data_IF_307683586981
#
_entry.id   IF_307683586981
#
_cell.length_a   1.000
_cell.length_b   1.000
_cell.length_c   1.000
_cell.angle_alpha   90.00
_cell.angle_beta   90.00
_cell.angle_gamma   90.00
#
_symmetry.space_group_name_H-M   'P 1'
#
loop_
_entity.id
_entity.type
_entity.pdbx_description
1 polymer ?
#
# COMPACT_ATOMS: atom_id res chain seq x y z
N UNK A 1 16.89 11.60 -34.77
CA UNK A 1 17.07 12.02 -33.33
C UNK A 1 16.75 10.92 -32.34
N UNK A 2 17.71 10.63 -31.36
CA UNK A 2 17.42 9.70 -30.52
C UNK A 2 16.41 10.39 -29.34
N UNK A 3 15.56 9.91 -29.15
CA UNK A 3 14.39 10.38 -28.21
C UNK A 3 15.51 10.43 -26.74
N UNK A 4 15.45 11.83 -26.43
CA UNK A 4 16.19 11.97 -25.07
C UNK A 4 15.83 12.01 -23.46
N UNK A 5 13.96 12.25 -23.82
CA UNK A 5 13.00 12.02 -22.90
C UNK A 5 12.63 13.34 -22.60
N UNK A 6 11.28 13.87 -22.23
CA UNK A 6 11.14 15.10 -22.10
C UNK A 6 11.35 15.82 -21.00
N UNK A 7 10.90 17.13 -21.03
CA UNK A 7 11.67 17.90 -20.04
C UNK A 7 10.33 18.47 -19.61
N UNK A 8 10.92 18.84 -18.17
CA UNK A 8 10.06 19.76 -17.08
C UNK A 8 9.51 21.04 -17.60
N UNK A 9 7.83 20.51 -17.36
CA UNK A 9 6.75 21.42 -17.80
C UNK A 9 6.84 21.41 -19.56
N UNK A 10 7.28 20.41 -20.06
CA UNK A 10 6.28 20.78 -20.93
C UNK A 10 5.02 19.76 -21.45
N UNK A 11 4.26 20.17 -21.90
CA UNK A 11 3.24 19.30 -22.41
C UNK A 11 2.59 17.95 -22.15
N UNK A 12 3.80 17.22 -22.59
CA UNK A 12 3.50 15.66 -22.39
C UNK A 12 3.93 15.00 -21.25
N UNK A 13 5.25 15.99 -20.48
CA UNK A 13 5.51 16.01 -19.12
C UNK A 13 4.38 16.35 -17.96
N UNK A 14 3.26 17.75 -18.09
CA UNK A 14 2.12 17.41 -17.54
C UNK A 14 1.24 16.56 -18.08
N UNK A 15 1.05 16.04 -19.31
CA UNK A 15 0.28 15.15 -19.28
C UNK A 15 0.56 13.48 -18.61
N UNK A 16 1.79 13.31 -18.31
CA UNK A 16 2.07 11.97 -17.82
C UNK A 16 2.22 12.28 -16.15
N UNK A 17 2.65 13.59 -15.67
CA UNK A 17 2.18 13.65 -14.19
C UNK A 17 0.78 13.74 -13.61
N UNK A 18 -0.01 14.16 -14.50
CA UNK A 18 -1.44 13.86 -13.88
C UNK A 18 -2.50 12.74 -14.42
N UNK A 19 -1.74 12.39 -15.42
CA UNK A 19 -2.44 10.83 -15.74
C UNK A 19 -1.83 9.58 -14.76
N UNK A 20 -0.42 9.63 -14.24
CA UNK A 20 -0.35 8.57 -13.39
C UNK A 20 -0.50 9.08 -11.83
N UNK A 21 -0.56 10.52 -11.75
CA UNK A 21 -1.43 10.69 -10.20
C UNK A 21 -2.77 10.23 -10.43
N UNK A 22 -3.78 10.08 -11.10
CA UNK A 22 -4.84 9.42 -11.55
C UNK A 22 -4.64 8.30 -11.47
N UNK A 23 -3.80 7.51 -11.92
CA UNK A 23 -3.80 5.72 -12.08
C UNK A 23 -3.06 5.41 -10.61
N UNK A 24 -2.40 6.34 -9.72
CA UNK A 24 -2.12 6.03 -8.15
C UNK A 24 -3.60 6.10 -8.20
N UNK A 25 -4.27 7.15 -8.34
CA UNK A 25 -5.84 7.37 -7.13
C UNK A 25 -6.50 6.06 -7.80
N UNK A 26 -6.48 5.85 -8.74
CA UNK A 26 -7.42 4.71 -9.47
C UNK A 26 -7.21 3.64 -8.24
N UNK A 27 -5.42 2.79 -8.65
CA UNK A 27 -5.18 1.61 -8.26
C UNK A 27 -5.34 1.58 -6.34
N UNK A 28 -4.76 2.83 -5.79
CA UNK A 28 -5.06 2.51 -4.46
C UNK A 28 -5.92 3.05 -3.54
N UNK A 29 -6.92 3.73 -4.08
CA UNK A 29 -8.81 3.52 -3.74
C UNK A 29 -9.11 1.99 -3.63
N UNK A 30 -9.41 1.51 -4.83
CA UNK A 30 -9.76 0.55 -5.05
C UNK A 30 -9.43 -1.00 -4.22
N UNK A 31 -8.14 -0.86 -3.72
CA UNK A 31 -7.13 -1.39 -3.22
C UNK A 31 -7.80 -2.00 -1.77
N UNK A 32 -7.60 -0.63 -1.17
CA UNK A 32 -8.44 -0.56 0.13
C UNK A 32 -9.79 -0.41 0.31
N UNK A 33 -10.95 0.07 -0.87
CA UNK A 33 -11.90 0.45 -0.77
C UNK A 33 -12.55 -0.57 0.33
N UNK A 34 -12.69 -1.64 0.87
CA UNK A 34 -13.60 -2.21 1.66
C UNK A 34 -12.97 -2.26 3.63
N UNK A 35 -12.09 -1.32 3.08
CA UNK A 35 -10.97 -1.39 4.52
C UNK A 35 -12.07 -0.95 6.06
N UNK A 36 -12.47 0.24 5.37
CA UNK A 36 -13.34 1.00 6.10
C UNK A 36 -15.13 0.49 6.40
N UNK A 37 -15.12 -0.65 5.39
CA UNK A 37 -16.68 -1.28 5.34
C UNK A 37 -16.56 -2.95 5.78
N UNK A 38 -15.66 -3.15 6.74
CA UNK A 38 -14.96 -4.64 7.38
C UNK A 38 -16.42 -5.00 8.20
N UNK A 39 -17.42 -4.08 9.43
CA UNK A 39 -18.14 -4.59 9.99
C UNK A 39 -19.07 -4.63 9.11
N UNK A 40 -20.06 -3.50 8.35
CA UNK A 40 -21.02 -3.85 7.13
C UNK A 40 -20.71 -5.26 6.86
N UNK A 41 -19.94 -5.56 5.44
CA UNK A 41 -19.68 -6.82 5.12
C UNK A 41 -19.53 -7.72 6.04
N UNK A 42 -18.69 -7.96 7.27
CA UNK A 42 -19.68 -8.80 8.31
C UNK A 42 -20.50 -9.58 8.67
N UNK A 43 -21.67 -8.07 8.87
CA UNK A 43 -22.73 -8.37 9.46
C UNK A 43 -23.69 -9.04 8.12
N UNK A 44 -23.22 -8.43 6.91
CA UNK A 44 -24.34 -8.35 5.62
C UNK A 44 -24.25 -9.65 4.80
N UNK A 45 -22.94 -10.57 5.49
CA UNK A 45 -22.24 -11.97 4.53
C UNK A 45 -22.63 -12.82 5.67
N UNK A 46 -22.81 -12.27 7.34
CA UNK A 46 -22.67 -13.35 8.44
C UNK A 46 -21.49 -14.24 8.72
N UNK A 47 -20.24 -13.54 8.02
CA UNK A 47 -19.22 -14.01 8.86
C UNK A 47 -18.52 -13.26 9.87
N UNK A 48 -16.92 -13.57 10.36
CA UNK A 48 -16.31 -12.98 11.06
C UNK A 48 -15.67 -11.95 11.02
N UNK A 49 -14.78 -11.44 11.78
CA UNK A 49 -14.09 -9.82 11.69
C UNK A 49 -12.80 -10.44 10.92
N UNK A 50 -12.50 -11.57 11.16
CA UNK A 50 -11.24 -12.11 10.81
C UNK A 50 -11.27 -12.55 9.73
N UNK A 51 -12.66 -12.98 9.02
CA UNK A 51 -12.92 -13.42 7.68
C UNK A 51 -13.04 -12.31 6.75
N UNK A 52 -14.02 -11.52 7.09
CA UNK A 52 -14.28 -9.84 6.57
C UNK A 52 -13.21 -9.41 5.93
N UNK A 53 -11.86 -9.30 6.94
CA UNK A 53 -10.30 -9.00 6.90
C UNK A 53 -9.50 -9.37 5.86
N UNK A 54 -10.06 -10.71 5.41
CA UNK A 54 -9.34 -11.30 4.57
C UNK A 54 -9.93 -10.70 3.19
N UNK A 55 -10.79 -10.05 2.67
CA UNK A 55 -11.29 -9.00 1.50
C UNK A 55 -10.21 -8.24 1.32
N UNK A 56 -9.42 -7.78 2.37
CA UNK A 56 -8.62 -6.67 2.07
C UNK A 56 -7.10 -7.53 2.18
N UNK A 57 -6.53 -8.73 2.71
CA UNK A 57 -6.13 -9.53 2.11
C UNK A 57 -5.82 -10.68 0.88
N UNK A 58 -6.85 -10.51 0.40
CA UNK A 58 -6.68 -11.54 -0.80
C UNK A 58 -6.47 -10.13 -1.72
N UNK A 59 -7.08 -9.31 -1.97
CA UNK A 59 -6.32 -8.05 -2.55
C UNK A 59 -4.97 -7.83 -2.40
N UNK A 60 -4.52 -7.25 -1.44
CA UNK A 60 -3.09 -7.15 -1.30
C UNK A 60 -2.18 -8.40 -1.10
N UNK A 61 -2.55 -9.33 -1.07
CA UNK A 61 -2.12 -11.06 -1.52
C UNK A 61 -1.39 -11.04 -3.32
N UNK A 62 -2.92 -11.06 -3.93
CA UNK A 62 -3.30 -10.97 -5.54
C UNK A 62 -1.80 -9.55 -5.91
N UNK A 63 -1.79 -8.18 -5.53
CA UNK A 63 -0.99 -6.97 -5.55
C UNK A 63 0.30 -7.78 -5.30
N UNK A 64 1.02 -8.35 -4.14
CA UNK A 64 2.41 -9.28 -3.79
C UNK A 64 2.91 -10.11 -4.90
N UNK A 65 2.13 -10.73 -5.59
CA UNK A 65 2.38 -12.02 -6.56
C UNK A 65 2.66 -11.60 -8.02
N UNK A 66 1.98 -10.99 -8.14
CA UNK A 66 1.28 -10.16 -9.44
C UNK A 66 2.53 -8.96 -9.96
N UNK A 67 3.45 -8.04 -8.75
CA UNK A 67 3.87 -7.13 -9.41
C UNK A 67 4.98 -7.06 -10.12
N UNK A 68 5.99 -8.13 -9.62
CA UNK A 68 7.06 -8.52 -10.47
C UNK A 68 6.66 -9.52 -11.77
N UNK A 69 5.71 -10.20 -12.32
CA UNK A 69 5.10 -10.53 -13.31
C UNK A 69 4.76 -9.31 -14.17
N UNK A 70 3.89 -8.68 -13.83
CA UNK A 70 3.28 -7.46 -14.22
C UNK A 70 4.66 -6.27 -15.06
N UNK A 71 5.69 -6.36 -14.17
CA UNK A 71 6.41 -5.18 -14.68
C UNK A 71 7.41 -6.13 -15.69
N UNK A 72 7.48 -7.38 -15.85
CA UNK A 72 7.96 -8.16 -16.96
C UNK A 72 7.44 -8.77 -18.10
N UNK A 73 6.07 -8.33 -18.10
CA UNK A 73 4.97 -8.40 -19.10
C UNK A 73 5.37 -6.72 -19.65
N UNK A 74 5.50 -5.55 -18.75
CA UNK A 74 5.28 -4.15 -19.33
C UNK A 74 7.11 -4.04 -19.98
N UNK A 75 8.05 -5.00 -19.55
CA UNK A 75 9.16 -4.68 -20.80
C UNK A 75 9.20 -5.21 -22.07
N UNK A 76 8.04 -5.84 -22.32
CA UNK A 76 7.63 -6.69 -23.35
C UNK A 76 6.67 -5.65 -24.56
N UNK A 77 5.53 -5.86 -23.64
CA UNK A 77 4.30 -5.08 -24.34
C UNK A 77 3.71 -3.26 -24.31
N UNK A 78 5.06 -2.82 -23.42
CA UNK A 78 4.74 -1.64 -22.93
C UNK A 78 4.20 -1.06 -21.65
N UNK A 79 5.12 0.12 -20.82
CA UNK A 79 4.36 0.36 -19.98
C UNK A 79 3.14 0.94 -19.76
N UNK A 80 2.80 2.00 -20.50
CA UNK A 80 1.30 2.80 -20.92
C UNK A 80 0.18 1.89 -21.37
N UNK A 81 0.40 0.72 -21.92
CA UNK A 81 -0.29 -0.67 -22.21
C UNK A 81 -0.89 -1.19 -21.05
N UNK A 82 0.50 -2.13 -20.25
CA UNK A 82 0.30 -2.56 -19.01
C UNK A 82 -0.80 -1.97 -18.14
N UNK A 83 -0.44 -0.29 -18.04
CA UNK A 83 -1.21 0.29 -17.04
C UNK A 83 -2.53 0.66 -17.19
N UNK A 84 -3.13 0.67 -18.31
CA UNK A 84 -4.15 0.48 -19.09
C UNK A 84 -5.01 -0.61 -18.88
N UNK A 85 -4.21 -2.02 -19.31
CA UNK A 85 -5.10 -3.18 -19.17
C UNK A 85 -5.28 -3.39 -17.52
N UNK A 86 -4.62 -2.84 -16.37
CA UNK A 86 -4.37 -2.90 -15.06
C UNK A 86 -5.99 -2.08 -14.47
N UNK A 87 -5.38 -0.73 -15.74
CA UNK A 87 -6.85 0.27 -14.84
C UNK A 87 -8.22 -0.53 -14.79
N UNK A 88 -7.81 -0.32 -16.29
CA UNK A 88 -9.42 -1.42 -16.87
C UNK A 88 -10.07 -2.54 -16.15
N UNK A 89 -9.23 -3.58 -16.07
CA UNK A 89 -8.86 -4.56 -15.38
C UNK A 89 -9.72 -4.58 -14.13
N UNK A 90 -8.85 -3.38 -13.14
CA UNK A 90 -9.40 -3.91 -11.81
C UNK A 90 -10.65 -2.65 -11.47
N UNK A 91 -10.76 -1.96 -12.29
CA UNK A 91 -12.47 -1.32 -12.50
C UNK A 91 -13.52 -2.46 -12.31
N UNK A 92 -13.54 -3.13 -13.57
CA UNK A 92 -14.49 -4.36 -14.23
C UNK A 92 -14.64 -5.17 -12.50
N UNK A 93 -13.36 -5.94 -12.21
CA UNK A 93 -13.32 -6.42 -10.81
C UNK A 93 -13.82 -5.94 -10.01
N UNK A 94 -13.62 -4.41 -9.23
CA UNK A 94 -14.00 -3.70 -8.31
C UNK A 94 -15.64 -3.74 -8.29
N UNK A 95 -16.41 -3.33 -9.39
CA UNK A 95 -17.63 -3.17 -9.56
C UNK A 95 -17.84 -4.79 -9.05
N UNK A 96 -16.93 -5.88 -9.78
CA UNK A 96 -17.94 -7.04 -9.90
C UNK A 96 -17.68 -7.36 -8.46
N UNK A 97 -16.82 -7.09 -7.66
CA UNK A 97 -16.93 -7.17 -6.27
C UNK A 97 -18.12 -6.71 -5.62
N UNK A 98 -18.35 -5.44 -5.83
CA UNK A 98 -19.99 -5.12 -5.29
C UNK A 98 -21.03 -5.97 -5.78
N UNK A 99 -21.25 -6.88 -6.65
CA UNK A 99 -22.49 -7.39 -6.98
C UNK A 99 -22.06 -8.76 -6.14
N UNK A 100 -21.08 -9.25 -5.19
CA UNK A 100 -20.98 -10.25 -4.98
C UNK A 100 -22.16 -10.64 -3.62
N UNK A 101 -22.28 -11.65 -3.48
CA UNK A 101 -23.06 -12.44 -2.77
C UNK A 101 -23.03 -13.03 -1.36
N UNK A 102 -22.03 -13.45 -1.73
CA UNK A 102 -21.36 -14.33 -0.86
C UNK A 102 -19.61 -14.39 -1.04
N UNK A 103 -19.12 -15.10 0.39
CA UNK A 103 -18.57 -14.81 1.49
C UNK A 103 -16.83 -15.03 -0.06
N UNK A 104 -16.89 -16.09 -0.32
CA UNK A 104 -16.18 -16.98 -1.14
C UNK A 104 -15.47 -16.65 -2.68
N UNK A 105 -17.10 -16.40 -3.73
CA UNK A 105 -16.72 -15.64 -3.99
C UNK A 105 -16.27 -14.15 -4.53
N UNK A 106 -16.32 -13.06 -3.56
CA UNK A 106 -16.12 -11.72 -3.06
C UNK A 106 -14.68 -12.10 -2.69
N UNK A 107 -13.54 -13.30 -2.20
CA UNK A 107 -12.17 -13.41 -1.71
C UNK A 107 -11.70 -13.86 -3.05
N UNK A 108 -12.07 -14.58 -4.08
CA UNK A 108 -11.76 -14.74 -5.55
C UNK A 108 -12.10 -13.45 -6.41
N UNK A 109 -12.64 -12.71 -6.17
CA UNK A 109 -12.47 -11.50 -7.10
C UNK A 109 -11.63 -10.48 -6.60
N UNK A 110 -11.75 -10.31 -5.44
CA UNK A 110 -10.61 -9.24 -4.32
C UNK A 110 -9.26 -9.83 -4.72
N UNK A 111 -8.90 -10.69 -4.89
CA UNK A 111 -7.71 -11.67 -4.95
C UNK A 111 -7.11 -11.09 -6.50
N UNK A 112 -7.98 -11.43 -7.89
CA UNK A 112 -7.97 -10.73 -8.76
C UNK A 112 -8.06 -9.88 -8.88
N UNK A 113 -8.83 -9.03 -8.16
CA UNK A 113 -8.43 -7.48 -8.71
C UNK A 113 -6.87 -6.97 -8.11
N UNK A 114 -6.75 -7.44 -7.16
CA UNK A 114 -5.26 -7.17 -6.14
C UNK A 114 -4.14 -8.04 -7.79
N UNK A 115 -4.52 -8.54 -8.39
CA UNK A 115 -3.77 -9.17 -9.55
C UNK A 115 -3.55 -8.03 -10.43
N UNK A 116 -5.12 -7.14 -10.65
CA UNK A 116 -5.06 -6.38 -12.21
C UNK A 116 -3.97 -5.09 -11.18
N UNK A 117 -4.82 -4.79 -10.41
CA UNK A 117 -3.67 -3.40 -9.58
C UNK A 117 -2.55 -3.27 -9.71
N UNK A 118 -1.55 -4.81 -9.64
CA UNK A 118 -0.12 -4.91 -9.69
C UNK A 118 0.68 -4.11 -11.00
N UNK A 119 -0.43 -4.24 -11.62
CA UNK A 119 0.38 -3.72 -13.43
C UNK A 119 0.63 -2.22 -12.92
N UNK A 120 -0.16 -1.50 -12.23
CA UNK A 120 0.38 0.39 -12.06
C UNK A 120 1.71 0.46 -10.89
N UNK A 121 1.70 -0.48 -9.87
CA UNK A 121 3.02 0.09 -9.40
C UNK A 121 3.60 -0.97 -10.46
N UNK A 122 3.75 -2.03 -10.51
CA UNK A 122 4.62 -2.62 -11.36
C UNK A 122 5.79 -1.98 -12.52
N UNK A 123 4.70 -0.84 -13.42
CA UNK A 123 4.95 -0.23 -14.51
C UNK A 123 5.03 1.33 -14.31
N UNK A 124 4.22 2.32 -13.37
CA UNK A 124 4.75 3.31 -13.19
C UNK A 124 5.81 4.40 -13.05
N UNK A 125 6.60 3.63 -12.10
CA UNK A 125 8.14 4.38 -12.38
C UNK A 125 8.97 4.41 -13.62
N UNK A 126 9.00 3.20 -14.04
CA UNK A 126 9.59 2.60 -15.50
C UNK A 126 9.01 3.66 -16.62
N UNK A 127 7.68 3.28 -16.50
CA UNK A 127 6.96 4.41 -17.45
C UNK A 127 7.77 5.72 -17.47
N UNK A 128 7.76 6.06 -16.58
CA UNK A 128 8.53 7.93 -16.25
C UNK A 128 9.91 7.82 -16.29
N UNK A 129 10.46 6.23 -16.20
CA UNK A 129 11.78 6.76 -16.64
C UNK A 129 12.53 6.61 -18.08
N UNK A 130 11.45 5.64 -18.55
CA UNK A 130 11.49 5.87 -20.21
C UNK A 130 11.15 6.85 -20.73
N UNK A 131 10.24 7.80 -20.82
CA UNK A 131 9.81 8.90 -21.16
C UNK A 131 10.26 10.12 -20.37
N UNK A 132 10.88 10.45 -19.42
CA UNK A 132 11.43 11.81 -19.31
C UNK A 132 13.02 12.11 -19.03
N UNK A 133 13.46 13.00 -18.82
CA UNK A 133 14.74 13.04 -18.51
C UNK A 133 14.86 13.11 -16.95
N UNK A 134 16.34 12.82 -16.93
CA UNK A 134 16.64 12.09 -14.83
C UNK A 134 15.88 13.11 -14.35
N UNK A 135 15.94 14.35 -14.32
CA UNK A 135 15.90 15.63 -13.52
C UNK A 135 14.00 15.41 -13.74
N UNK A 136 13.40 15.38 -14.53
CA UNK A 136 11.73 14.98 -14.44
C UNK A 136 11.33 13.86 -14.23
N UNK A 137 11.96 12.76 -14.08
CA UNK A 137 11.74 11.69 -13.50
C UNK A 137 11.47 12.09 -11.78
N UNK A 138 12.64 12.63 -11.33
CA UNK A 138 12.64 12.52 -9.84
C UNK A 138 11.39 13.34 -9.16
N UNK A 139 11.03 14.62 -9.92
CA UNK A 139 9.76 15.62 -9.64
C UNK A 139 8.55 14.56 -10.03
N UNK A 140 7.80 13.84 -11.06
CA UNK A 140 7.02 13.29 -11.73
C UNK A 140 6.92 12.40 -10.87
N UNK A 141 7.90 11.28 -10.60
CA UNK A 141 7.82 9.63 -8.90
C UNK A 141 7.05 10.65 -7.74
N UNK A 142 7.44 12.00 -7.55
CA UNK A 142 6.63 12.51 -6.03
C UNK A 142 4.82 12.79 -6.51
N UNK A 143 4.92 13.26 -7.27
CA UNK A 143 3.29 13.64 -8.10
C UNK A 143 3.04 11.86 -7.63
N UNK A 144 3.02 10.52 -9.06
CA UNK A 144 2.61 9.32 -8.68
C UNK A 144 1.96 9.19 -6.95
N UNK A 145 3.18 9.01 -6.27
CA UNK A 145 3.05 8.89 -5.19
C UNK A 145 2.08 9.44 -4.19
N UNK A 146 1.82 10.88 -3.94
CA UNK A 146 1.09 11.70 -3.59
C UNK A 146 -0.16 11.03 -4.06
N UNK A 147 -0.47 10.60 -5.39
CA UNK A 147 -1.96 9.80 -6.00
C UNK A 147 -1.84 8.55 -5.07
N UNK A 148 -0.92 8.10 -5.05
CA UNK A 148 -1.28 6.53 -4.47
C UNK A 148 -1.93 6.56 -2.83
N UNK A 149 -0.95 7.70 -2.11
CA UNK A 149 -1.72 8.39 -0.96
C UNK A 149 -3.00 8.76 -0.86
N UNK A 150 -3.36 9.85 -1.69
CA UNK A 150 -4.64 10.12 -1.50
C UNK A 150 -5.77 9.40 -2.27
N UNK A 151 -5.28 9.23 -3.12
CA UNK A 151 -6.18 7.49 -3.57
C UNK A 151 -6.85 6.55 -2.40
N UNK A 152 -5.55 5.62 -1.98
CA UNK A 152 -5.88 5.35 -0.23
C UNK A 152 -6.35 6.00 0.40
N UNK A 153 -6.47 7.24 0.86
CA UNK A 153 -7.47 7.84 1.72
C UNK A 153 -8.79 7.98 0.68
N UNK A 154 -9.15 9.06 -0.39
CA UNK A 154 -10.12 9.17 -0.61
C UNK A 154 -11.07 7.28 -0.65
N UNK A 155 -10.45 6.54 -1.34
CA UNK A 155 -11.11 5.79 -1.32
C UNK A 155 -12.19 4.92 0.00
N UNK A 156 -11.31 4.77 0.69
CA UNK A 156 -11.74 4.50 2.10
C UNK A 156 -12.93 5.52 2.59
N UNK A 157 -12.78 6.78 2.43
CA UNK A 157 -13.89 8.04 2.62
C UNK A 157 -14.99 7.83 2.20
N UNK A 158 -14.74 8.17 0.50
CA UNK A 158 -16.05 7.82 -0.21
C UNK A 158 -16.57 6.17 0.19
N UNK A 159 -15.95 5.17 0.17
CA UNK A 159 -16.57 3.97 0.37
C UNK A 159 -17.53 3.85 2.33
N UNK A 160 -16.82 4.39 2.97
CA UNK A 160 -17.32 4.64 4.06
C UNK A 160 -18.70 5.35 3.95
N UNK A 161 -18.68 6.56 3.61
CA UNK A 161 -19.80 7.60 3.39
C UNK A 161 -20.64 7.46 2.63
N UNK A 162 -20.76 6.32 1.40
CA UNK A 162 -21.69 5.57 0.70
C UNK A 162 -22.22 4.91 1.31
N UNK A 163 -21.17 3.79 1.95
CA UNK A 163 -21.55 2.44 2.18
C UNK A 163 -22.77 2.15 3.56
N UNK A 164 -22.21 3.63 4.47
CA UNK A 164 -23.18 3.27 5.90
C UNK A 164 -24.58 3.95 5.41
N UNK A 165 -25.30 4.69 4.50
CA UNK A 165 -26.81 4.38 4.35
C UNK A 165 -26.90 3.87 3.66
N UNK A 166 -26.43 3.42 2.13
CA UNK A 166 -26.45 3.14 0.89
C UNK A 166 -26.22 0.60 0.82
N UNK A 167 -25.52 0.78 2.28
CA UNK A 167 -24.80 -0.63 2.36
C UNK A 167 -23.36 -0.60 1.41
N UNK A 168 -22.45 -1.58 2.24
CA UNK A 168 -21.36 -1.57 1.48
C UNK A 168 -20.78 -2.06 -0.46
N UNK A 169 -22.08 -2.65 -0.61
CA UNK A 169 -22.27 -2.92 -1.76
C UNK A 169 -22.12 -1.68 -2.89
N UNK A 170 -22.67 -0.29 -2.90
CA UNK A 170 -22.89 0.77 -3.15
C UNK A 170 -21.70 1.74 -2.66
N UNK A 171 -20.73 1.08 -1.63
CA UNK A 171 -19.97 1.65 -1.09
C UNK A 171 -18.75 1.07 -2.00
N UNK A 172 -18.47 -0.15 -2.43
CA UNK A 172 -17.47 -0.10 -3.06
C UNK A 172 -17.54 0.31 -4.66
N UNK A 173 -19.06 0.07 -4.75
CA UNK A 173 -19.27 0.25 -6.49
C UNK A 173 -19.07 1.60 -6.51
N UNK A 174 -19.21 2.49 -6.18
CA UNK A 174 -19.04 4.34 -5.72
C UNK A 174 -17.44 4.29 -5.95
N UNK A 175 -16.57 3.69 -5.01
CA UNK A 175 -15.22 3.89 -5.39
C UNK A 175 -14.63 3.39 -6.80
N UNK A 176 -15.23 2.18 -7.14
CA UNK A 176 -14.95 1.56 -8.81
C UNK A 176 -15.52 2.61 -9.74
N UNK A 177 -16.69 3.11 -9.47
CA UNK A 177 -16.91 4.77 -10.63
C UNK A 177 -16.09 5.48 -10.17
N UNK A 178 -15.20 6.06 -9.23
CA UNK A 178 -14.26 7.17 -9.13
C UNK A 178 -13.21 6.32 -9.63
N UNK A 179 -12.76 5.18 -9.49
CA UNK A 179 -11.85 4.64 -10.30
C UNK A 179 -11.78 5.05 -11.78
N UNK A 180 -12.65 4.37 -12.31
CA UNK A 180 -13.17 4.56 -14.10
C UNK A 180 -13.31 5.98 -13.96
N UNK A 181 -13.46 6.41 -13.62
CA UNK A 181 -13.41 8.24 -13.79
C UNK A 181 -11.94 8.68 -13.96
N UNK A 182 -10.90 8.42 -12.79
CA UNK A 182 -9.76 8.10 -12.92
C UNK A 182 -8.97 7.61 -14.02
N UNK A 183 -9.37 6.06 -14.05
CA UNK A 183 -8.78 5.38 -15.08
C UNK A 183 -8.99 6.26 -16.94
N UNK A 184 -10.18 6.38 -17.21
CA UNK A 184 -10.59 6.92 -18.31
C UNK A 184 -9.48 8.76 -18.03
N UNK A 185 -9.14 9.59 -17.11
CA UNK A 185 -8.34 10.63 -16.89
C UNK A 185 -7.14 9.49 -17.54
N UNK A 186 -6.66 8.80 -17.02
CA UNK A 186 -5.44 8.67 -17.23
C UNK A 186 -5.65 8.11 -18.93
N UNK A 187 -6.66 7.15 -19.61
CA UNK A 187 -6.22 6.86 -21.03
C UNK A 187 -5.95 8.03 -22.17
N UNK A 188 -6.69 9.02 -21.51
CA UNK A 188 -7.05 10.62 -22.39
C UNK A 188 -5.99 11.50 -22.42
N UNK A 189 -4.90 11.06 -20.94
CA UNK A 189 -3.90 12.53 -20.58
C UNK A 189 -2.39 11.80 -20.86
N UNK A 190 -2.60 10.35 -20.83
CA UNK A 190 -1.31 9.43 -21.05
C UNK A 190 -0.59 9.69 -22.15
N UNK A 191 0.50 10.63 -22.66
CA UNK A 191 1.51 10.29 -23.64
C UNK A 191 1.17 9.16 -24.31
N UNK A 192 1.53 9.09 -25.53
CA UNK A 192 2.04 8.14 -26.49
C UNK A 192 3.43 7.46 -25.79
N UNK A 193 4.02 6.85 -26.01
CA UNK A 193 5.27 6.00 -25.12
C UNK A 193 6.27 6.20 -26.83
N UNK A 194 7.67 6.62 -26.25
CA UNK A 194 8.31 7.12 -27.48
C UNK A 194 9.86 6.65 -26.94
N UNK A 195 9.84 6.84 -25.39
CA UNK A 195 11.30 6.14 -25.43
C UNK A 195 11.06 4.81 -25.14
N UNK A 196 9.96 3.63 -24.95
CA UNK A 196 9.74 2.86 -24.85
C UNK A 196 10.86 1.73 -26.15
N UNK A 197 11.60 0.85 -25.48
CA UNK A 197 12.15 0.23 -26.33
C UNK A 197 12.11 -0.98 -26.10
N UNK A 198 11.32 -1.96 -26.80
CA UNK A 198 11.15 -3.89 -25.96
C UNK A 198 12.43 -4.13 -26.13
N UNK A 199 12.32 -5.07 -25.03
CA UNK A 199 13.49 -5.83 -24.08
C UNK A 199 13.10 -7.05 -25.13
N UNK A 200 14.19 -7.33 -26.56
CA UNK A 200 14.35 -8.26 -26.95
C UNK A 200 14.39 -9.92 -26.18
N UNK A 201 13.89 -11.13 -26.40
CA UNK A 201 13.82 -12.02 -25.55
C UNK A 201 15.25 -12.48 -25.03
N UNK A 202 15.72 -11.96 -23.56
CA UNK A 202 16.53 -12.61 -22.24
C UNK A 202 14.95 -13.33 -21.70
N UNK A 203 15.14 -14.41 -22.05
CA UNK A 203 14.36 -15.66 -21.60
C UNK A 203 13.76 -15.28 -20.41
N UNK A 204 12.50 -15.65 -19.74
CA UNK A 204 11.28 -15.33 -18.51
C UNK A 204 12.33 -15.37 -17.59
N UNK A 205 13.32 -16.29 -17.26
CA UNK A 205 13.81 -17.04 -16.34
C UNK A 205 14.73 -15.57 -15.20
N UNK A 206 13.70 -15.70 -14.53
CA UNK A 206 14.46 -14.53 -13.55
C UNK A 206 15.82 -15.03 -13.15
N UNK A 207 16.78 -14.02 -13.19
CA UNK A 207 17.95 -14.29 -12.63
C UNK A 207 18.13 -15.00 -11.21
N UNK A 208 17.86 -15.68 -11.48
CA UNK A 208 17.87 -17.11 -9.78
C UNK A 208 18.76 -16.48 -9.32
N UNK A 209 20.53 -16.46 -10.12
CA UNK A 209 21.43 -16.00 -9.19
C UNK A 209 21.30 -14.61 -8.19
N UNK A 210 20.46 -13.72 -8.83
CA UNK A 210 20.86 -12.62 -8.41
C UNK A 210 19.80 -12.31 -7.18
N UNK A 211 18.48 -12.56 -7.32
CA UNK A 211 17.60 -13.31 -6.22
C UNK A 211 18.45 -13.75 -5.21
N UNK A 212 19.02 -14.76 -5.09
CA UNK A 212 19.26 -15.55 -4.07
C UNK A 212 20.85 -14.82 -3.37
N UNK A 213 21.27 -13.78 -4.13
CA UNK A 213 21.70 -12.84 -4.06
C UNK A 213 21.38 -11.78 -2.77
N UNK A 214 20.58 -11.31 -3.44
CA UNK A 214 19.55 -10.28 -2.77
C UNK A 214 19.36 -10.36 -1.22
N UNK A 215 19.05 -12.22 -1.03
CA UNK A 215 18.81 -12.42 0.28
C UNK A 215 19.84 -12.97 1.56
N UNK A 216 21.50 -12.83 0.57
CA UNK A 216 22.08 -12.47 1.27
C UNK A 216 22.50 -11.58 2.79
N UNK A 217 23.31 -12.00 4.02
CA UNK A 217 24.00 -11.10 4.65
C UNK A 217 22.16 -10.49 5.26
N UNK A 218 22.87 -9.53 5.90
CA UNK A 218 21.44 -8.59 6.43
C UNK A 218 20.20 -8.16 5.50
N UNK A 219 19.95 -8.39 4.32
CA UNK A 219 19.15 -8.06 3.50
C UNK A 219 17.77 -8.70 3.99
N UNK A 220 17.69 -10.20 4.90
CA UNK A 220 16.38 -10.63 5.48
C UNK A 220 15.68 -9.65 6.46
N UNK A 221 16.48 -9.32 7.38
CA UNK A 221 16.21 -8.48 8.21
C UNK A 221 15.64 -6.75 8.27
N UNK A 222 15.85 -6.69 6.59
CA UNK A 222 14.95 -5.24 6.50
C UNK A 222 13.87 -5.84 5.44
N UNK A 223 14.07 -6.69 5.08
CA UNK A 223 12.57 -7.57 3.94
C UNK A 223 11.42 -7.71 5.72
N UNK A 224 12.26 -8.13 6.15
CA UNK A 224 11.29 -8.67 7.74
C UNK A 224 10.68 -7.30 8.63
N UNK A 225 11.76 -5.97 8.50
CA UNK A 225 10.56 -4.85 9.01
C UNK A 225 9.78 -4.38 7.94
N UNK A 226 9.88 -4.62 7.11
CA UNK A 226 8.57 -4.30 5.81
C UNK A 226 7.34 -5.42 6.03
N UNK A 227 7.53 -6.57 6.44
CA UNK A 227 6.70 -7.60 6.52
C UNK A 227 5.51 -7.52 8.28
N UNK A 228 6.89 -7.07 8.91
CA UNK A 228 6.65 -6.76 10.59
C UNK A 228 5.76 -5.65 10.16
N UNK A 229 5.99 -4.62 10.13
CA UNK A 229 5.59 -3.41 10.22
C UNK A 229 4.18 -3.28 9.30
N UNK A 230 4.45 -3.56 8.11
CA UNK A 230 3.31 -3.24 7.67
C UNK A 230 2.16 -4.32 7.78
N UNK A 231 2.41 -5.40 8.04
CA UNK A 231 1.18 -6.45 8.78
C UNK A 231 1.00 -5.65 10.01
N UNK A 232 1.31 -5.57 11.38
CA UNK A 232 1.02 -4.81 12.28
C UNK A 232 -0.05 -3.40 11.57
N UNK A 233 0.40 -2.74 11.03
CA UNK A 233 -0.06 -1.50 11.00
C UNK A 233 -1.22 -1.59 9.96
N UNK A 234 -1.46 -2.84 8.85
CA UNK A 234 -2.80 -3.26 8.47
C UNK A 234 -3.69 -4.01 9.49
N UNK A 235 -2.96 -4.30 10.06
CA UNK A 235 -3.73 -5.18 10.99
C UNK A 235 -4.93 -4.13 11.86
N UNK A 236 -4.22 -2.80 12.57
CA UNK A 236 -5.01 -1.90 13.23
C UNK A 236 -5.83 -1.59 12.55
N UNK A 237 -5.93 -0.85 11.17
CA UNK A 237 -6.61 -0.32 10.41
C UNK A 237 -7.79 -1.38 10.27
N UNK A 238 -7.71 -2.23 10.34
CA UNK A 238 -8.62 -3.67 9.43
C UNK A 238 -9.81 -4.05 11.01
N UNK A 239 -9.07 -3.69 12.14
CA UNK A 239 -10.15 -4.23 13.37
C UNK A 239 -10.58 -2.64 13.97
N UNK A 240 -9.70 -1.51 13.99
CA UNK A 240 -10.04 -0.52 14.45
C UNK A 240 -11.92 -0.01 13.95
N UNK A 241 -12.32 -0.26 12.87
CA UNK A 241 -13.92 0.39 12.49
C UNK A 241 -14.38 -1.08 13.42
N UNK A 242 -14.32 -1.98 14.25
CA UNK A 242 -14.71 -2.79 14.75
C UNK A 242 -14.74 -2.28 15.90
N UNK A 243 -13.94 -1.48 16.37
CA UNK A 243 -13.86 -1.18 17.65
C UNK A 243 -14.67 0.05 17.81
N UNK A 244 -14.37 0.88 17.22
CA UNK A 244 -15.14 2.11 16.98
C UNK A 244 -16.81 2.26 16.41
N UNK A 245 -17.22 1.55 16.17
CA UNK A 245 -18.68 0.96 15.53
C UNK A 245 -19.46 0.58 16.76
N UNK A 246 -18.40 -0.14 17.44
CA UNK A 246 -19.21 -1.46 18.67
C UNK A 246 -18.92 -0.67 20.11
N UNK A 247 -20.01 -1.10 20.93
CA UNK A 247 -19.76 -0.14 22.67
C UNK A 247 -18.48 -0.01 22.97
N UNK A 248 -18.10 0.90 23.52
CA UNK A 248 -18.97 1.84 24.38
C UNK A 248 -19.03 3.23 23.06
N UNK A 249 -18.37 3.16 21.87
CA UNK A 249 -18.28 4.23 20.93
C UNK A 249 -19.29 4.22 20.25
N UNK A 250 -19.88 3.10 19.63
CA UNK A 250 -20.84 3.13 18.81
C UNK A 250 -21.04 4.55 18.03
N UNK A 251 -20.02 4.54 17.13
CA UNK A 251 -19.05 5.83 15.81
C UNK A 251 -20.08 5.29 14.36
N UNK A 252 -20.75 5.98 13.82
CA UNK A 252 -21.07 5.65 12.36
C UNK A 252 -19.99 5.67 11.90
N UNK A 253 -19.69 4.88 10.82
CA UNK A 253 -18.92 3.96 9.92
C UNK A 253 -18.39 5.05 9.32
N UNK A 254 -18.98 6.29 8.70
CA UNK A 254 -18.49 7.32 8.00
C UNK A 254 -17.68 8.47 9.02
N UNK A 255 -17.72 8.31 9.98
CA UNK A 255 -17.12 9.03 10.83
C UNK A 255 -15.94 8.53 11.56
N UNK A 256 -16.12 6.90 11.95
CA UNK A 256 -15.28 6.19 12.09
C UNK A 256 -14.11 6.03 10.77
N UNK A 257 -14.39 6.29 9.65
CA UNK A 257 -13.33 6.48 8.31
C UNK A 257 -12.60 7.53 8.06
N UNK A 258 -12.80 8.54 9.13
CA UNK A 258 -12.41 9.93 9.13
C UNK A 258 -10.57 9.66 10.23
N UNK A 259 -10.72 8.42 10.89
CA UNK A 259 -9.28 7.72 11.30
C UNK A 259 -8.73 8.10 9.93
N UNK A 260 -8.70 7.36 9.09
CA UNK A 260 -7.92 7.35 8.03
C UNK A 260 -7.25 8.50 7.36
N UNK A 261 -7.83 9.70 8.31
CA UNK A 261 -6.85 11.39 7.82
C UNK A 261 -5.76 11.11 8.68
N UNK A 262 -5.52 10.26 9.66
CA UNK A 262 -4.00 10.27 10.26
C UNK A 262 -3.09 9.51 9.16
N UNK A 263 -3.25 9.31 8.01
CA UNK A 263 -2.56 8.61 6.84
C UNK A 263 -1.43 10.40 6.73
N UNK A 264 -1.97 11.02 6.44
CA UNK A 264 -1.27 12.95 6.04
C UNK A 264 -0.17 12.44 7.38
N UNK A 265 -0.16 12.55 8.77
CA UNK A 265 0.61 12.56 9.49
C UNK A 265 1.78 11.63 9.17
N UNK A 266 1.57 10.27 8.68
CA UNK A 266 2.16 9.51 7.72
C UNK A 266 3.23 10.08 6.89
N UNK A 267 2.47 10.94 6.29
CA UNK A 267 3.23 11.49 4.80
C UNK A 267 4.12 12.56 5.37
N UNK A 268 3.91 13.54 6.47
CA UNK A 268 4.78 14.45 6.60
C UNK A 268 5.64 13.80 7.15
N UNK A 269 5.74 12.67 8.13
CA UNK A 269 6.50 11.79 8.90
C UNK A 269 7.51 11.05 8.01
N UNK A 270 7.40 11.31 6.82
CA UNK A 270 7.61 10.11 5.61
C UNK A 270 9.30 11.13 5.17
N UNK A 271 8.25 12.32 5.40
CA UNK A 271 9.84 12.91 4.39
C UNK A 271 10.29 13.53 5.72
N UNK A 272 10.67 14.14 7.09
CA UNK A 272 10.94 14.14 7.97
C UNK A 272 11.71 13.33 8.80
N UNK A 273 11.73 12.28 8.12
CA UNK A 273 12.74 10.87 8.40
C UNK A 273 13.87 11.35 7.91
N UNK A 274 14.09 11.94 6.26
CA UNK A 274 15.35 12.06 5.87
C UNK A 274 16.26 13.14 6.40
N UNK A 275 15.61 14.02 7.38
CA UNK A 275 16.32 14.91 8.27
C UNK A 275 16.75 14.56 9.64
N UNK A 276 15.90 13.39 9.86
CA UNK A 276 16.18 12.39 11.09
C UNK A 276 17.28 11.77 10.94
N UNK A 277 17.58 10.77 9.60
CA UNK A 277 18.50 9.90 9.47
C UNK A 277 19.76 10.51 9.23
N UNK A 278 19.73 12.08 9.01
CA UNK A 278 21.34 13.33 9.05
C UNK A 278 21.27 13.00 10.48
N UNK A 279 20.90 13.46 11.30
CA UNK A 279 20.83 13.60 12.55
C UNK A 279 21.39 12.09 13.67
N UNK A 280 20.98 10.55 13.20
CA UNK A 280 20.71 9.67 13.89
C UNK A 280 21.38 8.66 13.22
N UNK A 281 21.59 9.05 12.32
CA UNK A 281 21.26 7.82 10.95
C UNK A 281 20.52 6.76 11.14
N UNK A 282 20.60 6.02 10.10
CA UNK A 282 19.37 4.98 9.05
C UNK A 282 18.67 4.33 10.40
N UNK A 283 19.94 3.87 10.82
CA UNK A 283 19.24 2.64 12.54
C UNK A 283 18.53 3.40 13.62
N UNK A 284 19.30 4.50 14.17
CA UNK A 284 18.34 5.08 15.04
C UNK A 284 17.36 5.76 15.29
N UNK A 285 16.87 6.03 13.66
CA UNK A 285 15.83 6.86 13.37
C UNK A 285 15.27 5.67 13.07
N UNK A 286 15.42 4.60 12.70
CA UNK A 286 14.69 3.22 12.22
C UNK A 286 13.74 2.66 13.84
N UNK A 287 14.52 3.03 14.82
CA UNK A 287 14.55 2.47 16.15
C UNK A 287 13.50 3.43 16.63
N UNK A 288 13.64 4.83 16.64
CA UNK A 288 12.78 5.69 17.05
C UNK A 288 11.66 5.78 17.01
N UNK A 289 11.62 5.58 15.37
CA UNK A 289 10.26 5.49 14.97
C UNK A 289 9.31 4.63 15.06
N UNK A 290 10.13 3.07 15.11
CA UNK A 290 8.93 2.09 15.75
C UNK A 290 8.61 2.27 17.36
N UNK A 291 9.69 2.76 18.20
CA UNK A 291 9.18 3.11 19.49
C UNK A 291 7.81 4.46 19.32
N UNK A 292 8.20 5.10 18.62
CA UNK A 292 7.03 6.10 18.38
C UNK A 292 5.75 5.63 17.79
N UNK A 293 5.95 4.56 16.96
CA UNK A 293 4.75 3.70 16.41
C UNK A 293 3.97 3.20 17.49
N UNK A 294 4.82 2.35 18.60
CA UNK A 294 4.30 1.57 19.92
C UNK A 294 3.66 2.25 20.72
N UNK A 295 4.25 3.73 21.16
CA UNK A 295 3.66 4.85 21.85
C UNK A 295 2.38 4.95 21.21
N UNK A 296 2.32 5.35 20.05
CA UNK A 296 1.14 5.75 19.68
C UNK A 296 0.10 4.40 19.81
N UNK A 297 0.07 3.47 19.38
CA UNK A 297 -0.35 2.17 19.62
C UNK A 297 -1.07 1.71 20.73
N UNK A 298 -0.05 1.67 21.94
CA UNK A 298 -0.42 2.32 22.99
C UNK A 298 -1.92 3.09 23.70
N UNK A 299 -1.70 4.36 23.34
CA UNK A 299 -2.62 5.21 23.73
C UNK A 299 -4.16 4.51 23.24
N UNK A 300 -4.36 3.65 21.91
CA UNK A 300 -4.99 3.44 21.22
C UNK A 300 -6.08 2.10 22.68
N UNK A 301 -5.58 1.47 23.57
CA UNK A 301 -5.87 0.58 24.14
C UNK A 301 -7.13 2.02 25.13
N UNK A 302 -6.82 3.27 25.34
CA UNK A 302 -8.04 4.18 26.42
C UNK A 302 -9.58 4.03 25.32
N UNK A 303 -10.37 4.22 26.93
CA UNK A 303 -11.50 4.09 26.66
C UNK A 303 -11.74 5.59 26.22
N UNK A 304 -11.31 6.53 25.65
CA UNK A 304 -11.38 7.96 25.63
C UNK A 304 -11.28 8.12 23.76
N UNK A 305 -11.97 8.06 22.72
CA UNK A 305 -11.95 8.59 21.49
C UNK A 305 -11.03 9.47 21.20
N UNK A 306 -10.70 10.71 21.99
CA UNK A 306 -9.64 11.76 21.86
C UNK A 306 -8.23 10.77 21.71
N UNK A 307 -8.14 9.62 22.29
CA UNK A 307 -6.84 9.15 23.09
C UNK A 307 -6.40 8.14 21.79
N UNK A 308 -7.70 7.40 21.39
CA UNK A 308 -7.57 6.80 20.32
C UNK A 308 -7.27 7.69 18.90
N UNK A 309 -7.78 8.99 18.56
CA UNK A 309 -7.35 9.44 17.48
C UNK A 309 -6.26 9.97 17.51
N UNK A 310 -5.83 10.38 18.64
CA UNK A 310 -4.17 10.80 18.89
C UNK A 310 -3.25 9.81 18.44
N UNK A 311 -3.24 8.52 19.45
CA UNK A 311 -2.28 7.48 19.20
C UNK A 311 -2.64 6.94 17.97
N UNK A 312 -3.95 7.11 16.61
CA UNK A 312 -3.90 6.89 15.38
C UNK A 312 -2.47 7.69 14.71
N UNK A 313 -3.01 8.81 14.74
CA UNK A 313 -1.77 9.57 14.51
C UNK A 313 0.05 9.74 14.21
N UNK A 314 -0.20 9.49 15.59
CA UNK A 314 0.94 8.91 16.65
C UNK A 314 1.61 7.59 15.92
N UNK A 315 0.70 6.51 16.06
CA UNK A 315 1.17 5.20 15.18
C UNK A 315 1.61 5.54 13.90
N UNK A 316 0.59 5.87 13.25
CA UNK A 316 0.80 6.19 11.71
C UNK A 316 2.09 6.80 11.64
N UNK A 317 2.20 7.93 12.23
CA UNK A 317 3.57 9.08 11.65
C UNK A 317 5.08 7.86 12.16
N UNK A 318 4.47 7.07 12.86
CA UNK A 318 6.05 6.48 13.38
C UNK A 318 5.93 4.93 12.37
N UNK A 319 5.06 4.87 12.11
CA UNK A 319 4.97 3.73 11.02
C UNK A 319 5.81 4.24 10.01
N UNK A 320 4.88 5.30 9.38
CA UNK A 320 5.36 5.99 7.87
C UNK A 320 7.08 6.12 7.78
N UNK A 321 7.51 6.63 9.05
CA UNK A 321 9.06 7.46 8.76
C UNK A 321 10.15 5.93 8.80
N UNK A 322 9.44 4.59 9.84
CA UNK A 322 10.03 3.66 9.97
C UNK A 322 10.06 3.06 8.46
N UNK A 323 9.02 2.83 8.10
CA UNK A 323 8.87 1.95 6.39
C UNK A 323 9.92 2.85 5.44
N UNK A 324 9.84 4.36 5.62
CA UNK A 324 10.77 5.10 4.68
C UNK A 324 12.34 5.02 4.72
N UNK A 325 12.58 4.57 6.27
CA UNK A 325 13.75 4.83 6.33
C UNK A 325 14.41 2.91 5.94
N UNK A 326 13.21 2.18 6.19
CA UNK A 326 13.73 0.76 5.64
C UNK A 326 13.55 0.62 4.77
N UNK A 327 12.64 1.13 3.70
CA UNK A 327 13.01 0.81 1.97
C UNK A 327 14.03 1.78 1.54
N UNK A 328 14.22 2.95 2.04
CA UNK A 328 15.34 3.41 1.05
C UNK A 328 16.57 3.08 1.75
N UNK A 329 16.50 2.49 2.62
CA UNK A 329 17.93 1.38 3.16
C UNK A 329 18.26 0.39 2.57
N UNK A 330 17.32 -0.43 1.47
CA UNK A 330 17.12 -1.50 0.67
C UNK A 330 18.36 -1.34 0.03
N UNK A 331 18.01 -0.93 -1.22
CA UNK A 331 19.14 -0.60 -2.04
C UNK A 331 20.60 -0.42 -2.24
N UNK A 332 20.90 0.49 -0.56
CA UNK A 332 22.17 0.96 -0.19
C UNK A 332 22.88 -0.11 -0.07
N UNK A 333 22.04 -1.45 0.32
CA UNK A 333 23.06 -2.62 1.08
C UNK A 333 23.02 -3.40 -0.05
N UNK A 334 22.19 -3.41 -1.11
CA UNK A 334 22.33 -4.22 -2.39
C UNK A 334 22.95 -3.66 -3.68
N UNK A 335 24.16 -3.19 -3.58
CA UNK A 335 24.17 -1.99 -4.97
C UNK A 335 24.05 -2.93 -6.22
N UNK A 336 24.68 -4.20 -5.96
CA UNK A 336 24.50 -4.78 -7.46
C UNK A 336 23.36 -5.15 -7.57
N UNK A 337 22.23 -5.77 -6.88
CA UNK A 337 20.95 -6.32 -6.59
C UNK A 337 19.56 -5.38 -6.47
N UNK A 338 19.85 -4.15 -6.64
CA UNK A 338 18.74 -3.46 -5.85
C UNK A 338 17.19 -3.44 -6.63
N UNK A 339 17.05 -4.01 -7.80
CA UNK A 339 16.07 -3.58 -8.27
C UNK A 339 15.12 -5.24 -7.61
N UNK A 340 16.24 -6.44 -7.49
CA UNK A 340 15.96 -7.53 -6.78
C UNK A 340 15.66 -7.44 -5.79
N UNK A 341 16.15 -6.69 -4.84
CA UNK A 341 15.81 -6.42 -3.38
C UNK A 341 15.00 -5.50 -3.28
N UNK A 342 14.54 -4.45 -3.89
CA UNK A 342 13.28 -3.72 -3.64
C UNK A 342 12.05 -4.41 -4.06
N UNK A 343 11.99 -5.28 -4.87
CA UNK A 343 11.33 -6.27 -5.24
C UNK A 343 10.71 -7.47 -3.94
N UNK A 344 11.77 -8.34 -3.49
CA UNK A 344 11.85 -8.68 -1.99
C UNK A 344 11.75 -8.07 -1.17
N UNK A 345 11.91 -6.55 -0.69
CA UNK A 345 11.16 -5.95 0.15
C UNK A 345 9.52 -5.27 -0.37
N UNK A 346 9.08 -5.12 -1.09
CA UNK A 346 7.69 -4.92 -1.16
C UNK A 346 6.76 -6.25 -1.12
N UNK A 347 7.66 -7.18 -1.93
CA UNK A 347 6.82 -8.75 -1.85
C UNK A 347 6.61 -9.02 -0.11
N UNK A 348 7.78 -8.78 0.73
CA UNK A 348 7.52 -9.00 2.02
C UNK A 348 6.44 -8.27 2.86
N UNK A 349 6.49 -6.80 2.53
CA UNK A 349 5.72 -6.01 3.00
C UNK A 349 4.13 -6.16 2.44
N UNK A 350 3.80 -6.34 1.45
CA UNK A 350 2.61 -6.70 0.94
C UNK A 350 1.98 -8.05 1.40
N UNK A 351 3.12 -9.17 1.66
CA UNK A 351 2.26 -10.31 2.07
C UNK A 351 2.54 -10.93 3.40
N UNK A 352 3.08 -9.35 4.18
CA UNK A 352 3.21 -9.18 5.33
C UNK A 352 1.58 -8.34 6.35
N UNK A 353 0.95 -7.48 4.98
CA UNK A 353 -0.29 -6.88 5.05
C UNK A 353 -1.32 -7.95 4.89
N UNK A 354 -1.15 -9.03 4.09
CA UNK A 354 -2.18 -10.07 3.67
C UNK A 354 -2.19 -10.45 4.92
N UNK A 355 -1.10 -11.59 5.24
CA UNK A 355 -1.37 -12.49 6.17
C UNK A 355 -1.29 -11.99 7.71
N UNK A 356 -0.62 -11.46 8.43
CA UNK A 356 -0.93 -10.28 9.73
C UNK A 356 -1.72 -9.98 9.73
N UNK A 357 -2.68 -9.32 8.80
CA UNK A 357 -3.48 -8.67 8.70
C UNK A 357 -4.82 -8.97 8.95
N UNK A 358 -5.00 -10.40 8.51
CA UNK A 358 -5.56 -11.59 8.68
C UNK A 358 -5.68 -12.54 10.04
N UNK A 359 -4.58 -12.68 10.43
CA UNK A 359 -4.47 -13.27 11.31
C UNK A 359 -4.39 -12.99 12.53
N UNK A 360 -4.56 -12.03 13.04
CA UNK A 360 -4.33 -10.91 13.71
C UNK A 360 -6.28 -10.83 14.47
N UNK A 361 -6.38 -10.95 13.36
CA UNK A 361 -8.22 -10.91 13.68
C UNK A 361 -8.84 -12.33 14.40
N UNK A 362 -7.81 -13.24 14.51
CA UNK A 362 -8.31 -14.38 15.03
C UNK A 362 -8.39 -14.11 16.70
N UNK A 363 -7.75 -13.86 17.18
CA UNK A 363 -7.23 -13.40 18.80
C UNK A 363 -8.07 -12.15 18.89
N UNK A 364 -8.59 -11.47 17.60
CA UNK A 364 -9.17 -10.09 18.21
C UNK A 364 -10.70 -10.95 18.42
N UNK A 365 -11.03 -11.88 17.66
CA UNK A 365 -12.86 -12.49 18.19
C UNK A 365 -12.98 -12.57 19.39
N UNK A 366 -11.59 -13.48 20.09
CA UNK A 366 -12.07 -13.80 21.09
C UNK A 366 -11.65 -13.20 22.16
N UNK A 367 -10.53 -12.05 22.09
CA UNK A 367 -10.01 -11.24 23.36
C UNK A 367 -10.12 -9.74 22.96
N UNK A 368 -11.07 -9.30 22.17
CA UNK A 368 -10.78 -8.00 22.05
C UNK A 368 -9.84 -6.92 20.90
N UNK A 369 -9.85 -5.96 21.13
CA UNK A 369 -9.08 -4.75 21.13
C UNK A 369 -7.77 -4.77 21.74
N UNK A 370 -7.70 -4.87 22.69
CA UNK A 370 -6.66 -5.01 23.39
C UNK A 370 -5.27 -5.79 23.10
N UNK A 371 -5.99 -7.12 22.58
CA UNK A 371 -5.25 -8.36 21.72
C UNK A 371 -4.23 -8.15 20.36
N UNK A 372 -5.21 -7.52 19.78
CA UNK A 372 -4.78 -6.47 18.42
C UNK A 372 -3.41 -5.92 19.08
N UNK A 373 -3.47 -5.04 19.70
CA UNK A 373 -2.56 -4.00 20.72
C UNK A 373 -1.08 -4.63 20.82
N UNK A 374 -1.50 -5.85 21.82
CA UNK A 374 -0.33 -6.56 22.00
C UNK A 374 0.07 -7.36 21.21
N UNK A 375 -0.40 -8.16 20.29
CA UNK A 375 -0.37 -8.59 18.69
C UNK A 375 0.84 -7.64 18.09
N UNK A 376 0.46 -6.48 17.55
CA UNK A 376 1.25 -5.46 16.80
C UNK A 376 2.70 -4.88 17.90
N UNK A 377 2.65 -5.24 19.14
CA UNK A 377 3.29 -4.38 20.20
C UNK A 377 4.26 -5.12 19.88
N UNK A 378 3.90 -7.01 19.91
CA UNK A 378 5.48 -7.71 20.13
C UNK A 378 5.90 -7.97 18.49
N UNK A 379 5.09 -7.87 17.34
CA UNK A 379 5.91 -7.38 16.49
C UNK A 379 6.43 -6.31 15.52
N UNK A 380 6.30 -5.14 16.59
CA UNK A 380 7.43 -4.02 16.74
C UNK A 380 8.44 -4.16 17.56
N UNK A 381 8.45 -4.82 19.05
CA UNK A 381 9.65 -5.05 19.85
C UNK A 381 10.11 -6.51 18.88
N UNK A 382 9.99 -7.43 18.05
CA UNK A 382 11.10 -8.17 17.15
C UNK A 382 11.44 -7.31 15.98
N UNK A 383 10.70 -6.13 15.48
CA UNK A 383 11.11 -5.63 14.35
C UNK A 383 12.52 -4.51 15.14
N UNK A 384 12.24 -4.28 16.46
CA UNK A 384 13.43 -3.25 17.16
C UNK A 384 14.61 -3.99 17.18
N UNK A 385 14.22 -5.70 17.44
CA UNK A 385 15.45 -6.68 17.52
C UNK A 385 16.12 -6.70 16.52
N UNK A 386 15.49 -6.92 15.08
CA UNK A 386 16.02 -6.91 13.95
C UNK A 386 16.81 -5.88 13.46
N UNK A 387 16.29 -4.83 14.09
CA UNK A 387 17.12 -3.20 14.00
C UNK A 387 18.28 -2.91 14.46
N UNK A 388 18.29 -3.61 15.92
CA UNK A 388 19.65 -3.52 16.27
C UNK A 388 20.62 -4.06 15.83
N UNK A 389 20.45 -5.90 15.07
CA UNK A 389 21.77 -5.86 13.82
C UNK A 389 21.73 -5.26 12.83
N UNK A 390 20.96 -4.47 12.29
CA UNK A 390 21.44 -3.62 11.37
C UNK A 390 22.56 -2.86 11.40
N UNK A 391 23.87 -3.03 10.87
CA UNK A 391 24.80 -2.27 11.17
C UNK A 391 24.69 -1.16 9.98
N UNK A 392 25.17 0.04 10.44
CA UNK A 392 25.37 1.48 9.58
C UNK A 392 27.21 0.71 9.28
N UNK A 393 26.94 0.37 8.12
CA UNK A 393 28.61 0.83 7.09
C UNK A 393 28.90 2.17 7.49
N UNK A 394 30.28 2.53 8.20
CA UNK A 394 30.58 3.89 8.32
C UNK A 394 30.82 4.25 6.47
#
# INVERSE_FOLDING_TARGET
>A
MSFTGHEPHSVPYRGMLLALFAGGVATFSQLYSVQGLLPSIAEDLNISSSQAALTVSAATLGLALAVTPWAIISDRIGRRRVIAIALISSVVLGLTSSMMTGFEPLIVVRFLEGIALAGVPGSALAYLADELTPRAVALASGTYISGTTLGGLAGRLVASWVGEPAGWRWGVASVSLMAAGATLFFLLKAPAAQGFTPVEQRGLRPNLGKFKRALRGRMPLLYLQGFLLMGGFVAVYNYLAFRLEAPPFLVPASLASLVFIAYLSGTWSAVASGRLVAKLGRRGTLLLSIVVSMAGLLLTVSASLMMIILGMIIFTAGFFAAHAVASGWVPLLAPTTRAQAASLYNLFYYVGSSLLGWLIGVPFMHFGWSTVVLCVVLLQIIAVIFAVFLKQKK
#
